data_IF_746867126822
#
_entry.id   IF_746867126822
#
_cell.length_a   1.000
_cell.length_b   1.000
_cell.length_c   1.000
_cell.angle_alpha   90.00
_cell.angle_beta   90.00
_cell.angle_gamma   90.00
#
_symmetry.space_group_name_H-M   'P 1'
#
loop_
_entity.id
_entity.type
_entity.pdbx_description
1 polymer ?
#
# COMPACT_ATOMS: atom_id res chain seq x y z
N UNK A 1 -47.14 -12.07 -38.48
CA UNK A 1 -45.75 -11.79 -38.05
C UNK A 1 -46.29 -11.07 -37.07
N UNK A 2 -45.19 -11.15 -36.04
CA UNK A 2 -44.11 -10.25 -34.86
C UNK A 2 -44.00 -11.60 -34.26
N UNK A 3 -42.11 -12.04 -34.02
CA UNK A 3 -41.39 -12.41 -32.86
C UNK A 3 -41.15 -11.44 -32.37
N UNK A 4 -41.55 -11.61 -31.40
CA UNK A 4 -40.98 -11.28 -29.64
C UNK A 4 -39.86 -12.29 -29.67
N UNK A 5 -38.64 -11.88 -29.97
CA UNK A 5 -37.51 -12.56 -29.16
C UNK A 5 -37.38 -12.05 -27.49
N UNK A 6 -38.11 -13.12 -26.71
CA UNK A 6 -37.20 -12.97 -25.67
C UNK A 6 -35.64 -12.89 -25.21
N UNK A 7 -34.98 -11.87 -25.04
CA UNK A 7 -33.93 -12.24 -24.75
C UNK A 7 -33.29 -12.76 -23.71
N UNK A 8 -32.74 -14.20 -23.78
CA UNK A 8 -32.29 -15.19 -22.78
C UNK A 8 -31.24 -13.99 -21.68
N UNK A 9 -31.27 -13.68 -20.84
CA UNK A 9 -30.66 -13.05 -20.05
C UNK A 9 -29.82 -14.41 -19.36
N UNK A 10 -28.65 -14.59 -19.70
CA UNK A 10 -27.43 -15.94 -19.06
C UNK A 10 -27.29 -15.39 -17.87
N UNK A 11 -27.63 -16.46 -16.93
CA UNK A 11 -27.10 -16.13 -15.14
C UNK A 11 -25.73 -16.42 -15.56
N UNK A 12 -24.93 -15.59 -15.81
CA UNK A 12 -23.29 -15.55 -15.70
C UNK A 12 -22.92 -16.15 -14.30
N UNK A 13 -23.16 -17.41 -13.88
CA UNK A 13 -22.08 -18.09 -12.83
C UNK A 13 -21.42 -17.77 -12.01
N UNK A 14 -21.13 -16.58 -11.93
CA UNK A 14 -19.55 -15.87 -10.83
C UNK A 14 -19.09 -17.21 -9.72
N UNK A 15 -19.41 -18.29 -9.71
CA UNK A 15 -19.01 -18.67 -8.19
C UNK A 15 -17.76 -19.54 -8.77
N UNK A 16 -17.57 -19.74 -10.15
CA UNK A 16 -16.54 -21.16 -10.54
C UNK A 16 -15.23 -20.43 -11.13
N UNK A 17 -15.32 -19.00 -10.94
CA UNK A 17 -13.41 -18.64 -11.21
C UNK A 17 -13.10 -17.84 -10.12
N UNK A 18 -13.99 -17.41 -9.24
CA UNK A 18 -13.84 -16.63 -8.15
C UNK A 18 -12.51 -17.06 -6.88
N UNK A 19 -13.12 -18.91 -7.17
CA UNK A 19 -12.73 -19.73 -5.82
C UNK A 19 -10.78 -19.80 -5.83
N UNK A 20 -10.10 -19.32 -6.43
CA UNK A 20 -8.64 -19.51 -6.69
C UNK A 20 -8.20 -18.43 -6.73
N UNK A 21 -8.92 -16.79 -7.09
CA UNK A 21 -8.43 -15.64 -7.13
C UNK A 21 -8.00 -14.50 -5.73
N UNK A 22 -6.91 -14.20 -5.04
CA UNK A 22 -7.01 -13.65 -4.02
C UNK A 22 -7.99 -12.79 -3.42
N UNK A 23 -8.70 -12.27 -2.35
CA UNK A 23 -9.79 -11.23 -2.42
C UNK A 23 -9.46 -10.00 -2.69
N UNK A 24 -8.19 -9.72 -2.65
CA UNK A 24 -7.47 -8.11 -2.61
C UNK A 24 -7.40 -7.81 -4.34
N UNK A 25 -7.63 -9.18 -5.32
CA UNK A 25 -7.60 -8.64 -6.77
C UNK A 25 -8.80 -8.84 -7.39
N UNK A 26 -9.74 -9.53 -6.72
CA UNK A 26 -11.52 -9.81 -7.28
C UNK A 26 -11.94 -8.31 -7.88
N UNK A 27 -11.66 -7.33 -7.21
CA UNK A 27 -12.29 -6.05 -8.18
C UNK A 27 -11.40 -5.69 -9.11
N UNK A 28 -10.74 -5.91 -9.59
CA UNK A 28 -9.63 -5.63 -10.59
C UNK A 28 -10.14 -7.32 -11.74
N UNK A 29 -10.42 -8.22 -11.05
CA UNK A 29 -10.65 -9.52 -12.27
C UNK A 29 -12.23 -9.03 -12.63
N UNK A 30 -12.75 -9.12 -11.93
CA UNK A 30 -14.16 -8.76 -11.96
C UNK A 30 -14.78 -7.69 -13.57
N UNK A 31 -14.04 -6.36 -13.40
CA UNK A 31 -13.54 -5.98 -13.81
C UNK A 31 -13.34 -5.65 -15.11
N UNK A 32 -12.34 -6.66 -14.81
CA UNK A 32 -11.77 -6.30 -16.45
C UNK A 32 -12.48 -8.27 -17.02
N UNK A 33 -13.06 -9.07 -16.48
CA UNK A 33 -13.99 -10.04 -17.13
C UNK A 33 -15.18 -9.35 -17.81
N UNK A 34 -15.59 -8.38 -17.48
CA UNK A 34 -17.23 -7.85 -17.70
C UNK A 34 -17.09 -8.06 -19.52
N UNK A 35 -15.79 -7.77 -20.45
CA UNK A 35 -16.12 -7.96 -21.77
C UNK A 35 -15.11 -9.17 -22.18
N UNK A 36 -14.52 -10.06 -21.63
CA UNK A 36 -13.97 -11.24 -22.18
C UNK A 36 -14.77 -13.05 -22.33
N UNK A 37 -14.45 -13.40 -23.32
CA UNK A 37 -14.87 -15.02 -23.55
C UNK A 37 -14.49 -15.69 -22.34
N UNK A 38 -15.23 -17.24 -22.11
CA UNK A 38 -14.52 -17.90 -21.19
C UNK A 38 -13.81 -18.23 -21.22
N UNK A 39 -12.93 -18.51 -22.69
CA UNK A 39 -11.45 -19.12 -22.77
C UNK A 39 -10.52 -17.58 -22.13
N UNK A 40 -10.95 -16.28 -22.85
CA UNK A 40 -9.77 -15.53 -22.06
C UNK A 40 -10.38 -15.16 -20.96
N UNK A 41 -11.23 -15.42 -19.94
CA UNK A 41 -11.57 -15.35 -18.63
C UNK A 41 -10.63 -16.69 -17.72
N UNK A 42 -10.53 -17.34 -18.17
CA UNK A 42 -9.19 -18.88 -17.95
C UNK A 42 -7.72 -18.35 -18.18
N UNK A 43 -7.79 -17.66 -19.01
CA UNK A 43 -6.30 -17.37 -19.43
C UNK A 43 -6.15 -16.02 -18.96
N UNK A 44 -6.73 -15.31 -18.90
CA UNK A 44 -6.49 -14.17 -17.61
C UNK A 44 -6.10 -14.40 -15.79
N UNK A 45 -7.53 -15.67 -15.88
CA UNK A 45 -6.96 -15.63 -14.46
C UNK A 45 -5.90 -16.34 -14.22
N UNK A 46 -5.18 -17.62 -14.97
CA UNK A 46 -3.85 -17.49 -15.04
C UNK A 46 -3.10 -17.03 -15.33
N UNK A 47 -2.77 -16.09 -15.78
CA UNK A 47 -2.21 -14.92 -16.06
C UNK A 47 -2.06 -13.90 -14.90
N UNK A 48 -3.35 -14.06 -14.02
CA UNK A 48 -2.60 -12.87 -12.66
C UNK A 48 -2.44 -14.02 -11.66
N UNK A 49 -2.60 -15.51 -11.23
CA UNK A 49 -2.42 -16.52 -10.47
C UNK A 49 -1.00 -16.80 -10.61
N UNK A 50 -0.18 -16.58 -11.80
CA UNK A 50 1.16 -16.20 -11.95
C UNK A 50 1.73 -14.83 -12.05
N UNK A 51 1.46 -13.80 -12.38
CA UNK A 51 2.02 -12.45 -11.72
C UNK A 51 1.17 -12.10 -10.18
N UNK A 52 1.35 -12.37 -9.42
CA UNK A 52 0.52 -11.86 -8.20
C UNK A 52 1.64 -11.21 -7.52
N UNK A 53 2.96 -11.61 -7.47
CA UNK A 53 3.61 -11.14 -7.45
C UNK A 53 4.02 -9.35 -7.85
N UNK A 54 3.61 -9.27 -9.31
CA UNK A 54 3.71 -7.98 -9.31
C UNK A 54 2.50 -6.89 -8.66
N UNK A 55 1.85 -7.51 -8.05
CA UNK A 55 0.49 -6.61 -7.70
C UNK A 55 0.97 -6.21 -6.32
N UNK A 56 0.55 -5.37 -5.44
CA UNK A 56 0.75 -5.18 -4.12
C UNK A 56 -0.40 -5.57 -3.19
N UNK A 57 -0.10 -6.09 -2.56
CA UNK A 57 -1.04 -6.46 -1.62
C UNK A 57 -1.87 -5.45 -0.61
N UNK A 58 -2.95 -5.24 -0.18
CA UNK A 58 -2.99 -4.26 0.59
C UNK A 58 -2.14 -4.05 1.83
N UNK A 59 -1.64 -3.06 2.32
CA UNK A 59 -0.72 -2.65 3.18
C UNK A 59 0.80 -2.98 3.11
N UNK A 60 0.94 -3.79 1.81
CA UNK A 60 2.43 -4.06 1.62
C UNK A 60 3.09 -2.46 1.09
N UNK A 61 3.78 -2.34 1.56
CA UNK A 61 4.72 -1.19 1.20
C UNK A 61 6.34 -2.01 0.53
N UNK A 62 6.43 -1.59 -0.77
CA UNK A 62 7.14 -2.41 -1.73
C UNK A 62 8.58 -1.95 -1.35
N UNK A 63 9.56 -3.25 -1.32
CA UNK A 63 11.09 -3.22 -0.51
C UNK A 63 12.01 -2.75 -1.77
N UNK A 64 12.78 -2.08 -2.28
CA UNK A 64 13.58 -2.18 -3.36
C UNK A 64 15.01 -2.86 -2.87
N UNK A 65 15.50 -3.73 -3.03
CA UNK A 65 16.89 -4.55 -2.51
C UNK A 65 17.93 -3.92 -3.76
N UNK A 66 17.62 -2.73 -4.37
CA UNK A 66 18.78 -2.11 -5.23
C UNK A 66 19.71 -1.30 -4.98
N UNK A 67 19.82 -1.13 -3.31
CA UNK A 67 20.90 -0.93 -2.65
C UNK A 67 20.51 0.41 -1.57
N UNK A 68 21.39 0.58 -0.78
CA UNK A 68 21.52 1.76 0.51
C UNK A 68 22.03 2.80 -0.18
N UNK A 69 21.01 3.91 -0.29
CA UNK A 69 21.64 5.32 -0.87
C UNK A 69 22.32 5.80 0.04
N UNK A 70 23.69 6.18 -0.25
CA UNK A 70 24.20 7.16 0.30
C UNK A 70 24.26 9.01 -0.04
N UNK A 71 23.46 9.78 0.77
CA UNK A 71 23.07 10.82 0.29
C UNK A 71 24.50 11.87 0.91
N UNK A 72 25.25 12.69 -0.35
CA UNK A 72 26.67 13.44 0.16
C UNK A 72 26.37 14.57 0.14
N UNK A 73 26.34 15.44 1.53
CA UNK A 73 26.15 16.74 1.70
C UNK A 73 27.09 17.37 1.19
N UNK A 74 26.69 18.35 0.76
CA UNK A 74 27.73 20.07 0.68
C UNK A 74 28.00 20.57 1.43
N UNK A 75 27.48 20.16 2.81
CA UNK A 75 28.12 21.10 3.68
C UNK A 75 28.12 20.18 5.12
N UNK A 76 28.72 19.63 6.08
CA UNK A 76 28.86 18.97 6.45
C UNK A 76 28.32 19.35 8.36
N UNK A 77 28.14 20.43 7.85
CA UNK A 77 27.20 21.26 10.31
C UNK A 77 25.97 20.67 9.82
N UNK A 78 25.47 19.70 10.95
CA UNK A 78 24.49 19.41 11.24
C UNK A 78 23.43 20.81 11.90
N UNK A 79 22.03 20.72 10.75
CA UNK A 79 20.72 21.45 10.87
C UNK A 79 19.53 20.75 12.07
N UNK A 80 19.77 21.91 12.79
CA UNK A 80 18.71 20.50 13.98
C UNK A 80 17.65 21.89 14.44
N UNK A 81 16.27 22.01 13.45
CA UNK A 81 15.25 22.22 13.76
C UNK A 81 13.97 21.69 15.16
N UNK A 82 13.82 22.67 15.90
CA UNK A 82 13.01 22.34 17.05
C UNK A 82 11.91 21.86 16.99
N UNK A 83 11.12 20.72 17.51
CA UNK A 83 9.59 20.50 16.74
C UNK A 83 8.28 21.34 17.16
N UNK A 84 7.63 21.14 16.29
CA UNK A 84 6.78 21.91 16.39
C UNK A 84 5.53 21.26 17.20
N UNK A 85 4.93 22.59 17.95
CA UNK A 85 3.82 21.90 18.62
C UNK A 85 2.71 21.27 17.81
N UNK A 86 2.27 20.15 18.52
CA UNK A 86 0.96 19.42 18.38
C UNK A 86 -0.38 19.76 19.38
N UNK A 87 -1.30 19.98 18.45
CA UNK A 87 -2.54 20.35 19.39
C UNK A 87 -2.83 19.09 20.19
N UNK A 88 -3.49 19.14 21.27
CA UNK A 88 -3.52 18.05 22.23
C UNK A 88 -4.57 16.75 21.39
N UNK A 89 -5.50 17.11 20.65
CA UNK A 89 -6.54 16.29 19.74
C UNK A 89 -5.65 15.42 18.70
N UNK A 90 -4.54 15.82 17.81
CA UNK A 90 -4.02 14.90 17.27
C UNK A 90 -2.72 14.12 18.02
N UNK A 91 -2.45 14.40 19.12
CA UNK A 91 -1.35 14.09 19.78
C UNK A 91 -1.81 12.11 19.96
N UNK A 92 -2.67 11.82 20.34
CA UNK A 92 -2.52 10.31 19.96
C UNK A 92 -3.09 10.15 18.68
N UNK A 93 -3.78 10.28 17.53
CA UNK A 93 -3.71 9.87 16.02
C UNK A 93 -2.24 9.55 15.75
N UNK A 94 -1.44 10.85 16.08
CA UNK A 94 0.02 10.92 15.66
C UNK A 94 0.71 9.61 16.02
N UNK A 95 0.84 9.55 17.30
CA UNK A 95 1.31 7.43 18.13
C UNK A 95 0.97 6.60 17.77
N UNK A 96 0.06 6.89 17.08
CA UNK A 96 -0.62 5.14 16.35
C UNK A 96 -0.19 5.44 15.30
N UNK A 97 0.33 6.69 14.32
CA UNK A 97 0.52 6.21 13.09
C UNK A 97 2.18 6.03 13.59
N UNK A 98 3.30 7.09 14.13
CA UNK A 98 4.17 6.77 14.09
C UNK A 98 4.66 5.20 14.58
N UNK A 99 3.58 4.81 15.20
CA UNK A 99 3.73 2.96 15.64
C UNK A 99 3.45 2.37 14.88
N UNK A 100 2.86 2.15 13.76
CA UNK A 100 2.63 1.64 12.61
C UNK A 100 3.72 1.27 11.88
N UNK A 101 4.65 2.93 11.82
CA UNK A 101 5.53 2.99 10.91
C UNK A 101 6.77 1.99 11.72
N UNK A 102 6.92 2.30 12.87
CA UNK A 102 7.69 1.53 13.97
C UNK A 102 7.63 -0.22 13.62
N UNK A 103 6.39 -0.36 13.87
CA UNK A 103 6.19 -1.84 13.29
C UNK A 103 6.14 -2.33 12.45
N UNK A 104 5.66 -1.89 11.31
CA UNK A 104 6.38 -1.86 9.69
C UNK A 104 7.14 -1.71 9.52
N UNK A 105 9.48 -1.39 10.42
CA UNK A 105 10.27 -1.29 9.87
C UNK A 105 10.23 -0.19 9.04
N UNK A 106 9.57 0.92 9.30
CA UNK A 106 9.69 1.86 8.50
C UNK A 106 10.53 2.75 8.39
N UNK A 107 10.34 3.01 9.91
CA UNK A 107 11.24 4.04 10.82
C UNK A 107 11.78 3.47 11.90
N UNK A 108 12.86 4.31 12.18
CA UNK A 108 13.53 3.30 13.62
C UNK A 108 14.20 4.97 14.52
N UNK A 109 14.02 5.19 16.00
CA UNK A 109 14.64 5.54 16.61
C UNK A 109 16.03 5.94 16.62
N UNK A 110 16.66 7.14 16.54
CA UNK A 110 17.88 7.57 15.72
C UNK A 110 17.94 9.24 17.12
N UNK A 111 19.29 9.06 17.54
CA UNK A 111 20.20 10.38 18.49
C UNK A 111 20.65 10.94 17.22
N UNK A 112 20.05 11.70 16.11
CA UNK A 112 20.81 12.23 15.27
C UNK A 112 21.13 13.56 15.62
N UNK A 113 21.92 14.52 15.51
CA UNK A 113 22.84 15.69 15.39
C UNK A 113 21.84 16.73 14.38
N UNK A 114 20.87 15.85 13.60
CA UNK A 114 20.29 16.18 12.13
C UNK A 114 18.96 15.87 12.76
N UNK A 115 18.13 16.89 12.92
CA UNK A 115 16.96 17.10 13.14
C UNK A 115 16.12 18.53 12.18
N UNK A 116 15.03 17.59 11.16
CA UNK A 116 14.33 18.95 10.81
C UNK A 116 12.44 18.98 11.37
N UNK A 117 12.03 19.75 10.85
CA UNK A 117 10.53 20.03 11.43
C UNK A 117 9.19 18.99 11.46
N UNK A 118 10.17 18.04 11.53
CA UNK A 118 8.90 16.54 11.87
C UNK A 118 8.11 16.70 12.94
N UNK A 119 6.90 16.01 12.95
CA UNK A 119 5.72 15.84 13.99
C UNK A 119 6.00 15.11 14.93
N UNK A 120 6.58 15.07 15.93
CA UNK A 120 6.85 14.52 17.14
C UNK A 120 7.83 13.12 16.64
N UNK A 121 8.83 12.56 16.97
CA UNK A 121 9.69 12.78 18.41
C UNK A 121 11.39 13.11 18.09
N UNK A 122 12.10 14.44 18.40
CA UNK A 122 13.53 14.37 18.81
C UNK A 122 12.90 13.72 20.44
N UNK A 123 13.93 13.14 20.88
CA UNK A 123 14.07 12.78 22.13
C UNK A 123 15.32 13.30 22.41
N UNK A 124 15.40 14.48 22.78
CA UNK A 124 16.25 15.38 23.83
C UNK A 124 15.98 15.92 24.74
N UNK A 125 15.63 15.46 26.08
CA UNK A 125 16.14 16.61 26.82
C UNK A 125 15.96 15.46 28.18
N UNK A 126 17.59 15.27 28.83
CA UNK A 126 17.46 15.26 30.19
C UNK A 126 19.00 15.37 29.81
N UNK A 127 19.28 16.34 30.98
CA UNK A 127 19.08 16.89 32.55
C UNK A 127 20.46 16.00 33.15
N UNK A 128 21.79 16.83 33.11
CA UNK A 128 22.56 17.55 34.16
C UNK A 128 23.22 18.63 34.15
#
# INVERSE_FOLDING_TARGET
MNLATTSEVGEVDMSRSLGAVPEYLCPMFTKSCEHLDDEQEERFKTFILENQHCFARPGEVGRSNMGVHKIKLTDEKPVREPPRRIPIYKRQALEVEVRKLEERGLIEKSDSPWSSQTIGACASITGS
#
